data_IF_323894118368
#
_entry.id   IF_323894118368
#
_cell.length_a   1.000
_cell.length_b   1.000
_cell.length_c   1.000
_cell.angle_alpha   90.00
_cell.angle_beta   90.00
_cell.angle_gamma   90.00
#
_symmetry.space_group_name_H-M   'P 1'
#
loop_
_entity.id
_entity.type
_entity.pdbx_description
1 polymer ?
#
# COMPACT_ATOMS: atom_id res chain seq x y z
N UNK A 1 -62.05 -40.44 44.15
CA UNK A 1 -62.14 -40.27 41.51
C UNK A 1 -62.35 -39.02 41.95
N UNK A 2 -61.69 -38.45 40.93
CA UNK A 2 -61.96 -37.32 39.71
C UNK A 2 -61.66 -36.44 40.39
N UNK A 3 -61.07 -35.11 39.35
CA UNK A 3 -61.11 -34.64 38.28
C UNK A 3 -60.02 -33.66 38.21
N UNK A 4 -58.96 -33.72 37.69
CA UNK A 4 -58.49 -32.54 36.28
C UNK A 4 -57.96 -31.28 37.35
N UNK A 5 -56.83 -31.63 37.55
CA UNK A 5 -55.58 -30.88 37.68
C UNK A 5 -55.32 -29.68 36.43
N UNK A 6 -56.15 -27.92 36.33
CA UNK A 6 -56.05 -27.41 35.31
C UNK A 6 -54.44 -26.50 35.01
N UNK A 7 -53.71 -27.55 34.84
CA UNK A 7 -52.16 -26.87 34.64
C UNK A 7 -52.26 -25.46 33.78
N UNK A 8 -51.52 -24.59 34.48
CA UNK A 8 -51.34 -22.80 33.78
C UNK A 8 -50.24 -23.23 33.05
N UNK A 9 -50.65 -23.24 31.43
CA UNK A 9 -49.22 -23.20 31.00
C UNK A 9 -48.49 -22.15 30.22
N UNK A 10 -47.49 -21.24 31.55
CA UNK A 10 -47.01 -20.13 31.10
C UNK A 10 -46.04 -20.48 30.08
N UNK A 11 -45.64 -19.80 28.98
CA UNK A 11 -45.48 -19.74 27.72
C UNK A 11 -44.46 -19.25 28.26
N UNK A 12 -43.31 -19.75 28.86
CA UNK A 12 -41.97 -19.07 28.85
C UNK A 12 -41.13 -18.89 27.17
N UNK A 13 -41.56 -17.54 26.33
CA UNK A 13 -40.54 -17.34 25.49
C UNK A 13 -39.28 -17.52 25.81
N UNK A 14 -38.60 -18.54 25.25
CA UNK A 14 -37.23 -18.15 25.31
C UNK A 14 -36.98 -17.15 24.26
N UNK A 15 -36.63 -16.37 24.36
CA UNK A 15 -35.96 -15.50 23.74
C UNK A 15 -34.36 -15.68 23.70
N UNK A 16 -34.29 -16.95 22.54
CA UNK A 16 -32.72 -17.06 22.22
C UNK A 16 -32.32 -15.23 21.47
N UNK A 17 -31.70 -15.12 22.12
CA UNK A 17 -30.36 -14.24 21.66
C UNK A 17 -29.95 -14.68 20.32
N UNK A 18 -30.28 -14.68 19.45
CA UNK A 18 -29.20 -14.46 17.74
C UNK A 18 -27.88 -13.74 18.06
N UNK A 19 -27.12 -14.33 18.80
CA UNK A 19 -25.70 -13.21 18.91
C UNK A 19 -25.32 -13.43 17.26
N UNK A 20 -25.91 -12.33 17.14
CA UNK A 20 -24.74 -12.01 15.44
C UNK A 20 -23.80 -12.00 15.48
N UNK A 21 -23.13 -12.94 14.89
CA UNK A 21 -22.07 -13.34 14.68
C UNK A 21 -21.54 -12.43 13.82
N UNK A 22 -20.95 -11.39 13.79
CA UNK A 22 -20.09 -10.28 13.12
C UNK A 22 -18.88 -11.04 12.74
N UNK A 23 -19.07 -11.81 11.20
CA UNK A 23 -17.38 -11.93 11.56
C UNK A 23 -16.81 -11.02 10.76
N UNK A 24 -15.79 -10.99 12.30
CA UNK A 24 -14.93 -10.30 11.74
C UNK A 24 -14.14 -10.22 10.94
N UNK A 25 -13.68 -9.18 10.15
CA UNK A 25 -13.12 -8.47 9.11
C UNK A 25 -11.73 -8.48 9.15
N UNK A 26 -11.06 -9.08 8.48
CA UNK A 26 -9.97 -8.20 8.37
C UNK A 26 -9.15 -6.85 8.02
N UNK A 27 -8.36 -6.95 9.07
CA UNK A 27 -7.98 -5.63 8.51
C UNK A 27 -6.94 -5.30 7.30
N UNK A 28 -6.08 -6.09 7.04
CA UNK A 28 -5.24 -6.37 6.23
C UNK A 28 -4.92 -8.06 6.01
N UNK A 29 -4.29 -7.63 4.65
CA UNK A 29 -4.16 -9.45 4.21
C UNK A 29 -2.55 -9.37 3.13
N UNK A 30 -2.23 -10.48 3.61
CA UNK A 30 -1.06 -10.38 2.64
C UNK A 30 -1.05 -11.94 2.04
N UNK A 31 0.52 -12.51 1.79
CA UNK A 31 1.15 -13.44 1.26
C UNK A 31 2.01 -13.84 2.55
N UNK A 32 1.66 -15.60 2.68
CA UNK A 32 3.09 -16.25 3.08
C UNK A 32 3.03 -17.42 2.28
N UNK A 33 4.08 -18.32 2.56
CA UNK A 33 4.66 -19.81 2.51
C UNK A 33 5.06 -20.54 3.36
N UNK A 34 4.68 -21.68 3.21
CA UNK A 34 5.60 -22.81 4.21
C UNK A 34 6.95 -22.79 3.72
N UNK A 35 7.73 -22.85 5.04
CA UNK A 35 9.22 -22.73 4.64
C UNK A 35 9.81 -24.65 5.48
N UNK A 36 8.75 -24.82 6.28
CA UNK A 36 9.45 -26.30 6.66
C UNK A 36 7.85 -27.41 6.34
N UNK A 37 8.06 -28.48 6.80
CA UNK A 37 7.19 -29.62 6.31
C UNK A 37 6.17 -29.56 7.99
N UNK A 38 6.68 -29.04 9.08
CA UNK A 38 6.15 -28.90 10.53
C UNK A 38 4.81 -27.82 10.19
N UNK A 39 5.11 -27.30 9.04
CA UNK A 39 4.34 -25.96 8.99
C UNK A 39 4.48 -24.62 9.73
N UNK A 40 5.98 -24.11 9.55
CA UNK A 40 6.58 -22.60 9.51
C UNK A 40 6.32 -22.24 8.42
N UNK A 41 5.51 -21.10 8.34
CA UNK A 41 4.97 -19.90 7.19
C UNK A 41 6.08 -18.75 7.40
N UNK A 42 6.28 -18.49 5.89
CA UNK A 42 7.35 -17.31 6.15
C UNK A 42 6.30 -16.17 5.44
N UNK A 43 6.53 -14.55 5.90
CA UNK A 43 6.04 -13.53 5.55
C UNK A 43 6.45 -12.26 5.17
N UNK A 44 6.40 -11.11 5.56
CA UNK A 44 6.94 -10.15 6.21
C UNK A 44 6.44 -9.37 7.00
N UNK A 45 7.01 -8.95 8.04
CA UNK A 45 6.75 -7.90 9.25
C UNK A 45 5.65 -7.59 9.25
N UNK A 46 5.61 -6.77 8.22
CA UNK A 46 4.24 -5.56 8.30
C UNK A 46 3.25 -6.11 7.86
N UNK A 47 2.86 -7.22 7.09
CA UNK A 47 1.95 -7.99 7.15
C UNK A 47 1.25 -8.64 8.51
N UNK A 48 1.94 -9.16 9.52
CA UNK A 48 1.45 -9.36 10.74
C UNK A 48 1.29 -8.22 12.04
N UNK A 49 1.78 -7.05 11.24
CA UNK A 49 2.36 -6.15 12.88
C UNK A 49 0.75 -5.68 13.32
N UNK A 50 0.76 -5.83 14.52
CA UNK A 50 -0.15 -5.04 15.36
C UNK A 50 -1.58 -5.68 15.06
N UNK A 51 -1.82 -6.94 14.49
CA UNK A 51 -2.58 -8.11 14.64
C UNK A 51 -2.48 -8.83 15.73
N UNK A 52 -4.16 -8.49 16.23
CA UNK A 52 -4.50 -9.40 17.84
C UNK A 52 -4.92 -10.87 17.34
N UNK A 53 -4.93 -11.52 15.66
CA UNK A 53 -5.24 -12.52 15.27
C UNK A 53 -4.70 -12.10 14.27
N UNK A 54 -4.05 -14.02 13.92
CA UNK A 54 -3.74 -13.93 12.47
C UNK A 54 -4.38 -15.12 11.80
N UNK A 55 -4.86 -15.25 10.88
CA UNK A 55 -5.50 -16.70 10.24
C UNK A 55 -4.81 -16.35 9.09
N UNK A 56 -4.20 -17.75 8.67
CA UNK A 56 -4.05 -18.28 7.71
C UNK A 56 -4.69 -19.39 6.60
N UNK A 57 -5.77 -18.61 5.32
CA UNK A 57 -6.74 -18.85 5.09
C UNK A 57 -6.70 -20.37 4.33
N UNK A 58 -7.89 -21.44 4.78
CA UNK A 58 -7.85 -22.92 4.95
C UNK A 58 -6.71 -23.14 6.23
N UNK A 59 -5.93 -23.00 6.75
CA UNK A 59 -5.29 -23.76 7.68
C UNK A 59 -5.54 -22.98 9.37
N UNK A 60 -6.22 -21.60 9.32
CA UNK A 60 -7.09 -21.55 10.69
C UNK A 60 -5.93 -20.39 11.07
N UNK A 61 -5.90 -20.38 12.53
CA UNK A 61 -5.15 -19.42 13.37
C UNK A 61 -3.49 -19.95 13.50
N UNK A 62 -2.89 -18.53 13.04
CA UNK A 62 -1.17 -18.77 13.19
C UNK A 62 -1.19 -18.62 14.73
N UNK A 63 0.18 -19.54 14.90
CA UNK A 63 0.21 -19.41 16.53
C UNK A 63 1.73 -19.06 16.38
N UNK A 64 2.68 -18.67 17.68
CA UNK A 64 4.03 -18.47 17.68
C UNK A 64 4.84 -17.70 16.89
N UNK A 65 4.27 -16.41 16.78
CA UNK A 65 4.27 -15.03 15.88
C UNK A 65 6.24 -14.71 16.48
N UNK A 66 7.42 -15.21 15.11
CA UNK A 66 9.04 -14.58 15.48
C UNK A 66 8.94 -13.15 14.10
N UNK A 67 9.47 -12.47 14.82
CA UNK A 67 9.75 -11.24 14.17
C UNK A 67 10.94 -10.41 13.83
N UNK A 68 11.45 -10.28 12.70
CA UNK A 68 12.69 -9.57 12.49
C UNK A 68 12.23 -8.47 11.91
N UNK A 69 11.99 -6.99 12.52
CA UNK A 69 11.22 -6.06 12.06
C UNK A 69 12.39 -5.14 11.13
N UNK A 70 13.94 -5.16 11.56
CA UNK A 70 14.56 -4.54 11.02
C UNK A 70 14.57 -5.32 9.51
N UNK A 71 14.43 -6.47 9.06
CA UNK A 71 14.71 -7.05 7.86
C UNK A 71 13.22 -7.36 7.40
N UNK A 72 11.60 -6.56 7.80
CA UNK A 72 10.87 -7.05 7.38
C UNK A 72 10.34 -8.62 7.39
N UNK A 73 10.99 -9.10 7.75
CA UNK A 73 10.63 -10.48 8.31
C UNK A 73 10.00 -11.08 9.41
N UNK A 74 9.14 -11.87 9.26
CA UNK A 74 7.55 -13.03 10.04
C UNK A 74 8.11 -14.44 9.89
N UNK A 75 8.36 -14.88 10.97
CA UNK A 75 7.40 -16.47 10.92
C UNK A 75 6.78 -16.63 11.29
N UNK A 76 5.34 -17.26 11.33
CA UNK A 76 4.02 -18.00 12.20
C UNK A 76 4.18 -19.30 11.53
N UNK A 77 3.65 -20.20 12.91
CA UNK A 77 3.13 -21.40 12.78
C UNK A 77 1.94 -21.56 12.81
N UNK A 78 1.51 -22.61 11.58
CA UNK A 78 0.52 -23.33 11.28
C UNK A 78 0.47 -24.73 12.22
N UNK A 79 -1.20 -25.29 12.42
CA UNK A 79 -1.59 -26.53 12.12
C UNK A 79 -1.12 -27.23 11.20
N UNK A 80 -0.66 -28.48 11.09
CA UNK A 80 0.10 -28.99 10.20
C UNK A 80 -0.38 -30.93 10.08
N UNK A 81 -1.21 -31.00 10.17
CA UNK A 81 -1.81 -32.54 10.83
C UNK A 81 -1.53 -33.50 9.12
N UNK A 82 -1.05 -33.21 8.13
CA UNK A 82 -0.44 -33.32 7.03
C UNK A 82 0.57 -32.79 6.96
N UNK A 83 1.79 -33.05 6.48
CA UNK A 83 3.00 -32.03 6.09
C UNK A 83 2.91 -31.70 5.18
N UNK A 84 3.56 -30.08 5.75
CA UNK A 84 3.28 -28.87 4.69
C UNK A 84 4.02 -29.25 3.61
N UNK A 85 4.12 -28.88 2.15
CA UNK A 85 5.45 -29.01 0.94
C UNK A 85 6.26 -27.52 1.59
N UNK A 86 7.32 -27.65 2.15
CA UNK A 86 8.12 -26.26 1.87
C UNK A 86 8.50 -26.03 0.28
N UNK A 87 9.02 -24.50 0.62
CA UNK A 87 9.95 -24.09 -0.81
C UNK A 87 10.87 -24.09 -0.04
N UNK A 88 11.79 -24.57 -1.16
CA UNK A 88 13.04 -25.09 -0.91
C UNK A 88 14.22 -23.83 -1.52
N UNK A 89 15.20 -22.72 -0.95
CA UNK A 89 15.44 -22.21 -0.63
C UNK A 89 17.07 -22.26 -1.79
N UNK A 90 17.53 -21.44 -2.23
CA UNK A 90 18.64 -21.14 -3.38
C UNK A 90 19.39 -21.32 -2.75
N UNK A 91 21.01 -22.02 -2.57
CA UNK A 91 21.95 -21.73 -2.48
C UNK A 91 22.63 -20.94 -3.35
N UNK A 92 22.37 -21.03 -4.88
CA UNK A 92 23.71 -20.28 -5.56
C UNK A 92 22.82 -18.62 -5.95
N UNK A 93 24.20 -17.70 -6.04
CA UNK A 93 23.79 -16.45 -6.01
C UNK A 93 23.05 -15.92 -7.15
N UNK A 94 22.12 -14.98 -6.77
CA UNK A 94 20.99 -14.93 -8.10
C UNK A 94 21.73 -13.66 -8.53
N UNK A 95 21.78 -14.23 -10.15
CA UNK A 95 22.41 -13.04 -11.12
C UNK A 95 21.81 -12.12 -11.95
N UNK A 96 22.35 -11.15 -12.62
CA UNK A 96 21.28 -10.52 -13.07
C UNK A 96 20.91 -10.74 -14.16
N UNK A 97 19.56 -10.43 -14.22
CA UNK A 97 18.76 -11.12 -15.74
C UNK A 97 18.13 -12.22 -15.50
N UNK A 98 18.18 -12.88 -14.65
CA UNK A 98 17.75 -14.21 -14.00
C UNK A 98 16.35 -14.00 -14.48
N UNK A 99 15.66 -15.38 -15.08
CA UNK A 99 13.98 -15.15 -14.59
C UNK A 99 13.83 -15.49 -13.58
N UNK A 100 12.44 -14.97 -13.05
CA UNK A 100 12.09 -15.45 -11.87
C UNK A 100 10.34 -15.85 -12.20
N UNK A 101 9.66 -16.03 -11.07
CA UNK A 101 8.21 -16.12 -11.35
C UNK A 101 7.79 -15.76 -9.43
N UNK A 102 7.13 -15.03 -9.30
CA UNK A 102 5.94 -14.63 -8.02
C UNK A 102 4.72 -14.95 -8.10
N UNK A 103 4.85 -15.31 -6.70
CA UNK A 103 3.40 -15.74 -6.51
C UNK A 103 2.36 -15.23 -4.84
N UNK A 104 1.18 -14.60 -5.27
CA UNK A 104 0.71 -14.67 -3.89
C UNK A 104 -0.83 -13.91 -4.16
N UNK A 105 -1.19 -13.18 -3.00
CA UNK A 105 -3.10 -13.08 -3.24
C UNK A 105 -3.00 -11.76 -2.97
N UNK A 106 -2.61 -10.67 -4.41
CA UNK A 106 -2.72 -9.45 -4.76
C UNK A 106 -4.54 -9.79 -4.74
N UNK A 107 -4.75 -8.15 -3.82
CA UNK A 107 -6.37 -7.32 -4.07
C UNK A 107 -7.79 -8.94 -3.70
N UNK A 108 -7.16 -9.81 -2.92
CA UNK A 108 -7.93 -11.02 -2.66
C UNK A 108 -9.49 -10.47 -2.25
N UNK A 109 -9.71 -9.62 -1.69
CA UNK A 109 -11.08 -8.78 -1.64
C UNK A 109 -11.87 -8.17 -2.83
N UNK A 110 -11.21 -8.43 -3.86
CA UNK A 110 -11.42 -7.71 -5.33
C UNK A 110 -11.73 -8.71 -6.60
N UNK A 111 -10.65 -9.39 -6.43
CA UNK A 111 -9.65 -10.88 -7.44
C UNK A 111 -10.28 -12.34 -6.92
N UNK A 112 -10.16 -13.00 -8.01
CA UNK A 112 -10.62 -14.19 -7.47
C UNK A 112 -9.67 -15.14 -6.42
N UNK A 113 -10.59 -15.84 -5.80
CA UNK A 113 -9.51 -16.56 -4.46
C UNK A 113 -8.37 -17.44 -4.17
N UNK A 114 -8.04 -17.90 -5.23
CA UNK A 114 -6.87 -18.42 -5.77
C UNK A 114 -5.43 -17.59 -5.87
N UNK A 115 -4.36 -18.49 -5.69
CA UNK A 115 -2.99 -17.44 -5.65
C UNK A 115 -3.08 -17.13 -7.38
N UNK A 116 -2.42 -15.83 -7.42
CA UNK A 116 -1.79 -15.68 -8.33
C UNK A 116 -0.50 -15.70 -8.38
N UNK A 117 -0.25 -15.74 -10.21
CA UNK A 117 1.14 -16.09 -10.62
C UNK A 117 1.15 -14.73 -11.14
N UNK A 118 2.57 -14.38 -11.24
CA UNK A 118 3.28 -13.07 -12.23
C UNK A 118 4.66 -13.47 -12.84
N UNK A 119 5.73 -13.21 -13.69
CA UNK A 119 6.90 -13.36 -14.03
C UNK A 119 7.54 -12.19 -14.03
N UNK A 120 8.76 -12.16 -14.34
CA UNK A 120 9.60 -11.42 -14.73
C UNK A 120 11.40 -11.58 -14.64
N UNK A 121 11.83 -10.90 -14.55
CA UNK A 121 13.55 -11.29 -13.79
C UNK A 121 14.03 -10.13 -13.01
N UNK A 122 15.34 -10.44 -12.81
CA UNK A 122 16.14 -9.88 -11.63
C UNK A 122 16.50 -8.40 -12.17
N UNK A 123 16.48 -7.47 -11.96
CA UNK A 123 17.26 -5.97 -12.36
C UNK A 123 18.15 -5.22 -11.88
N UNK A 124 18.44 -5.76 -10.62
CA UNK A 124 19.38 -5.15 -10.05
C UNK A 124 19.54 -6.31 -8.62
N UNK A 125 20.91 -5.88 -8.26
CA UNK A 125 21.55 -7.26 -7.22
C UNK A 125 21.30 -6.35 -5.98
N UNK A 126 20.50 -5.31 -5.51
CA UNK A 126 20.67 -4.52 -4.47
C UNK A 126 19.34 -3.44 -4.56
N UNK A 127 18.55 -3.13 -3.37
CA UNK A 127 17.69 -2.47 -3.21
C UNK A 127 17.90 -0.90 -3.45
N UNK A 128 17.17 -0.21 -2.63
CA UNK A 128 17.12 1.38 -2.64
C UNK A 128 18.89 1.71 -1.96
N UNK A 129 18.94 3.13 -2.18
CA UNK A 129 20.04 3.26 -1.54
C UNK A 129 21.74 1.77 -1.70
N UNK A 130 21.61 1.25 -2.05
CA UNK A 130 22.20 0.03 -2.33
C UNK A 130 22.29 -1.10 -1.17
N UNK A 131 21.13 -1.00 -0.61
CA UNK A 131 20.84 -2.35 0.14
C UNK A 131 21.05 -3.26 -0.30
N UNK A 132 22.02 -4.06 0.39
CA UNK A 132 22.13 -5.24 -0.35
C UNK A 132 20.89 -6.30 0.01
N UNK A 133 20.21 -6.16 0.98
CA UNK A 133 18.95 -7.33 1.66
C UNK A 133 18.11 -7.44 0.76
N UNK A 134 17.83 -6.82 -0.40
CA UNK A 134 17.47 -6.38 -1.32
C UNK A 134 17.62 -6.83 -2.93
N UNK A 135 17.21 -7.51 -3.63
CA UNK A 135 16.86 -7.85 -5.22
C UNK A 135 15.72 -6.84 -5.80
N UNK A 136 16.53 -5.69 -6.80
CA UNK A 136 15.01 -5.52 -8.02
C UNK A 136 14.76 -6.54 -8.75
N UNK A 137 13.08 -6.61 -8.70
CA UNK A 137 12.73 -7.49 -10.04
C UNK A 137 11.81 -6.78 -11.09
N UNK A 138 11.49 -6.89 -12.24
CA UNK A 138 10.77 -6.42 -12.96
C UNK A 138 9.23 -6.98 -12.58
N UNK A 139 9.05 -7.77 -11.95
CA UNK A 139 7.53 -8.42 -11.94
C UNK A 139 6.73 -7.04 -10.99
N UNK A 140 5.27 -7.22 -11.89
CA UNK A 140 4.19 -6.22 -11.45
C UNK A 140 3.43 -6.76 -9.81
N UNK A 141 3.62 -6.00 -8.99
CA UNK A 141 3.41 -6.41 -7.27
C UNK A 141 2.84 -5.63 -6.99
N UNK A 142 1.94 -6.25 -6.36
CA UNK A 142 0.31 -5.21 -6.20
C UNK A 142 0.26 -5.82 -4.53
N UNK A 143 -0.48 -4.74 -3.89
CA UNK A 143 -1.11 -4.62 -2.30
C UNK A 143 -1.91 -6.19 -2.06
N UNK A 144 -1.18 -6.74 -1.11
CA UNK A 144 -1.55 -8.28 -0.60
C UNK A 144 -0.30 -9.34 -1.37
N UNK A 145 0.34 -8.83 -2.71
CA UNK A 145 1.66 -10.14 -2.51
C UNK A 145 2.53 -9.51 -1.59
N UNK A 146 2.80 -8.52 -0.72
CA UNK A 146 3.80 -8.58 0.73
C UNK A 146 3.97 -10.02 1.14
N UNK A 147 5.01 -10.73 1.52
CA UNK A 147 5.74 -11.80 1.86
C UNK A 147 4.96 -12.95 0.85
N UNK A 148 5.13 -12.85 -0.39
CA UNK A 148 5.14 -14.21 -1.18
C UNK A 148 6.56 -14.49 -1.90
N UNK A 149 6.12 -15.48 -2.22
CA UNK A 149 7.68 -16.23 -2.21
C UNK A 149 7.83 -15.79 -4.14
N UNK A 150 9.17 -15.57 -4.18
CA UNK A 150 10.27 -15.23 -5.67
C UNK A 150 10.80 -16.86 -5.70
N UNK A 151 10.74 -17.43 -6.83
CA UNK A 151 11.45 -18.12 -7.19
C UNK A 151 12.26 -18.13 -8.42
N UNK A 152 13.10 -18.90 -8.99
CA UNK A 152 13.51 -19.17 -10.15
C UNK A 152 12.81 -20.21 -10.91
N UNK A 153 13.45 -20.31 -12.00
CA UNK A 153 12.86 -21.49 -13.32
C UNK A 153 12.83 -22.57 -12.61
N UNK A 154 13.90 -23.03 -11.59
CA UNK A 154 13.65 -24.46 -11.28
C UNK A 154 12.77 -24.64 -9.65
N UNK A 155 12.41 -23.60 -9.25
CA UNK A 155 11.55 -23.20 -8.02
C UNK A 155 11.96 -23.34 -6.61
N UNK A 156 13.09 -22.49 -6.92
CA UNK A 156 14.12 -22.69 -5.75
C UNK A 156 13.76 -21.02 -5.36
N UNK A 157 13.84 -20.85 -4.13
CA UNK A 157 13.21 -19.40 -3.36
C UNK A 157 14.55 -18.22 -3.61
N UNK A 158 14.32 -17.54 -4.26
CA UNK A 158 15.11 -16.38 -4.70
C UNK A 158 15.21 -15.39 -3.37
N UNK A 159 13.85 -14.92 -3.76
CA UNK A 159 13.69 -14.09 -2.72
C UNK A 159 11.99 -14.12 -1.87
N UNK A 160 11.62 -13.01 -1.14
CA UNK A 160 10.56 -12.79 -0.85
C UNK A 160 9.62 -10.95 -0.66
N UNK A 161 8.67 -11.29 -2.12
CA UNK A 161 8.04 -10.00 -2.41
C UNK A 161 8.08 -9.45 -1.00
N UNK A 162 8.42 -7.92 -1.32
CA UNK A 162 7.80 -6.96 -0.20
C UNK A 162 7.33 -5.53 -1.01
N UNK A 163 6.42 -5.37 -0.42
CA UNK A 163 5.70 -4.21 -1.01
C UNK A 163 5.93 -2.73 -0.49
N UNK A 164 7.56 -2.74 0.26
CA UNK A 164 8.13 -1.63 1.01
C UNK A 164 8.54 -0.45 -0.18
N UNK A 165 8.50 -1.03 -1.59
CA UNK A 165 8.32 0.56 -2.33
C UNK A 165 7.19 0.71 -2.15
N UNK A 166 6.43 1.13 -1.17
CA UNK A 166 5.48 1.58 -1.30
C UNK A 166 5.38 2.95 -2.63
N UNK A 167 4.09 3.34 -3.30
CA UNK A 167 3.95 3.94 -4.03
C UNK A 167 4.50 5.05 -3.55
N UNK A 168 4.34 5.94 -2.64
CA UNK A 168 4.61 6.75 -1.51
C UNK A 168 6.29 6.70 -1.03
N UNK A 169 7.22 5.78 -1.46
CA UNK A 169 8.18 5.49 -1.41
C UNK A 169 9.10 5.96 -2.65
N UNK A 170 8.63 5.24 -3.59
CA UNK A 170 8.77 4.86 -5.23
C UNK A 170 8.29 6.75 -5.72
N UNK A 171 7.82 7.63 -5.26
CA UNK A 171 7.00 9.24 -5.48
C UNK A 171 7.95 10.20 -4.59
N UNK A 172 8.58 9.64 -3.39
CA UNK A 172 9.69 10.66 -2.55
C UNK A 172 10.98 10.09 -3.14
N UNK A 173 11.27 9.33 -4.38
CA UNK A 173 12.72 8.71 -4.23
C UNK A 173 12.60 9.52 -6.01
N UNK A 174 11.28 9.91 -6.51
CA UNK A 174 11.34 10.41 -7.72
C UNK A 174 11.27 9.20 -9.10
N UNK A 175 10.75 8.25 -8.93
CA UNK A 175 10.99 7.14 -9.47
C UNK A 175 9.55 6.59 -10.17
N UNK A 176 8.49 7.25 -10.41
CA UNK A 176 7.29 6.36 -11.26
C UNK A 176 7.58 5.01 -11.75
N UNK A 177 7.65 4.21 -10.84
CA UNK A 177 8.22 3.08 -11.01
C UNK A 177 7.56 2.26 -11.75
N UNK A 178 7.00 2.16 -12.86
CA UNK A 178 6.66 1.45 -13.87
C UNK A 178 7.32 0.11 -13.43
N UNK A 179 7.52 -1.31 -13.31
CA UNK A 179 8.31 -2.65 -13.07
C UNK A 179 9.61 -2.20 -12.33
N UNK A 180 9.42 -1.26 -11.07
CA UNK A 180 9.83 -0.76 -9.68
C UNK A 180 10.23 -1.83 -8.49
N UNK A 181 9.94 -3.08 -8.54
CA UNK A 181 9.53 -3.59 -7.65
C UNK A 181 10.40 -4.41 -6.50
N UNK A 182 10.75 -5.05 -5.62
CA UNK A 182 11.83 -5.66 -4.43
C UNK A 182 11.73 -6.63 -3.88
N UNK A 183 12.52 -7.41 -3.30
CA UNK A 183 12.08 -8.92 -3.11
C UNK A 183 13.40 -8.86 -1.85
N UNK A 184 13.22 -9.25 -0.65
CA UNK A 184 14.12 -9.49 0.34
C UNK A 184 14.97 -10.64 -0.36
N UNK A 185 15.76 -10.99 -0.31
CA UNK A 185 16.94 -12.01 -0.41
C UNK A 185 16.92 -13.30 0.38
N UNK A 186 16.15 -14.60 -0.15
CA UNK A 186 16.12 -15.32 0.58
C UNK A 186 17.34 -16.04 1.83
N UNK A 187 18.75 -15.44 1.22
CA UNK A 187 19.45 -15.73 2.00
C UNK A 187 19.53 -14.90 3.67
N UNK A 188 18.83 -13.57 3.14
CA UNK A 188 18.42 -12.88 4.54
C UNK A 188 17.62 -13.73 5.63
N UNK A 189 16.06 -14.44 4.65
CA UNK A 189 15.68 -14.90 5.33
C UNK A 189 15.61 -16.09 6.01
N UNK A 190 16.97 -17.09 5.31
CA UNK A 190 17.28 -17.97 5.56
C UNK A 190 18.56 -17.59 7.29
N UNK A 191 19.25 -16.89 7.18
CA UNK A 191 19.96 -16.29 8.09
C UNK A 191 18.88 -15.98 9.48
N UNK A 192 17.47 -15.08 9.35
CA UNK A 192 16.36 -14.61 10.06
C UNK A 192 15.91 -16.18 10.38
N UNK A 193 15.78 -17.38 9.98
CA UNK A 193 15.20 -18.95 10.12
C UNK A 193 16.16 -18.93 11.22
N UNK A 194 17.50 -19.47 10.74
CA UNK A 194 18.66 -19.93 11.66
C UNK A 194 18.84 -19.52 12.84
N UNK A 195 18.59 -18.06 13.23
CA UNK A 195 18.18 -17.23 14.21
C UNK A 195 17.22 -17.86 15.42
N UNK A 196 16.62 -18.11 14.75
CA UNK A 196 15.21 -18.73 15.73
C UNK A 196 15.33 -20.47 15.23
N UNK A 197 16.94 -20.71 15.44
CA UNK A 197 16.63 -22.77 15.57
C UNK A 197 15.68 -23.00 14.41
N UNK A 198 15.28 -22.75 13.45
CA UNK A 198 14.34 -23.30 12.56
C UNK A 198 15.50 -23.51 11.06
N UNK A 199 14.88 -24.68 10.52
CA UNK A 199 15.99 -25.71 9.68
C UNK A 199 15.34 -25.09 8.12
N UNK A 200 15.71 -24.91 7.37
CA UNK A 200 15.08 -24.43 5.34
C UNK A 200 15.71 -25.55 4.85
N UNK A 201 14.80 -25.92 4.11
CA UNK A 201 15.55 -26.79 3.04
C UNK A 201 15.98 -25.82 2.26
N UNK A 202 17.24 -26.67 1.32
CA UNK A 202 18.59 -25.56 0.46
C UNK A 202 18.79 -26.42 -0.71
N UNK A 203 18.49 -26.26 -1.87
CA UNK A 203 19.09 -26.63 -3.39
C UNK A 203 19.39 -25.91 -4.37
N UNK A 204 19.66 -26.66 -5.22
CA UNK A 204 20.09 -26.16 -6.79
C UNK A 204 19.72 -26.89 -7.68
N UNK A 205 19.36 -26.40 -8.67
CA UNK A 205 19.71 -27.63 -10.07
C UNK A 205 19.82 -28.18 -10.31
N UNK A 206 19.70 -29.45 -10.45
CA UNK A 206 20.53 -30.51 -11.07
C UNK A 206 21.50 -29.66 -12.89
N UNK A 207 22.45 -30.45 -12.95
CA UNK A 207 23.08 -29.53 -14.33
C UNK A 207 22.25 -30.30 -15.45
N UNK A 208 21.76 -31.77 -15.56
CA UNK A 208 20.72 -32.03 -16.58
C UNK A 208 19.75 -31.66 -16.41
N UNK A 209 18.75 -31.05 -15.28
CA UNK A 209 17.76 -31.03 -15.08
C UNK A 209 16.73 -29.39 -16.14
N UNK A 210 16.07 -29.73 -16.95
CA UNK A 210 15.18 -28.71 -17.36
C UNK A 210 14.77 -27.75 -16.66
N UNK A 211 14.88 -26.57 -17.34
CA UNK A 211 13.75 -25.51 -16.34
C UNK A 211 12.12 -25.61 -16.67
N UNK A 212 11.72 -25.46 -15.12
CA UNK A 212 10.25 -25.83 -15.31
C UNK A 212 9.39 -24.76 -16.09
N UNK A 213 8.20 -25.22 -16.72
CA UNK A 213 7.31 -24.54 -17.28
C UNK A 213 6.44 -22.99 -16.17
N UNK A 214 6.67 -22.20 -15.91
CA UNK A 214 5.48 -21.53 -15.33
C UNK A 214 3.97 -22.11 -14.90
N UNK A 215 3.59 -22.34 -16.28
CA UNK A 215 2.28 -23.28 -15.17
C UNK A 215 2.39 -24.25 -14.06
N UNK A 216 4.06 -25.24 -14.63
CA UNK A 216 4.02 -26.29 -13.57
C UNK A 216 4.48 -25.68 -12.58
N UNK A 217 5.29 -24.58 -12.47
CA UNK A 217 5.46 -24.37 -11.05
C UNK A 217 4.98 -23.46 -10.53
N UNK A 218 3.56 -23.03 -11.09
CA UNK A 218 2.60 -22.93 -10.57
C UNK A 218 1.81 -23.88 -9.82
N UNK A 219 1.44 -24.79 -10.59
CA UNK A 219 1.05 -25.99 -10.05
C UNK A 219 2.19 -27.00 -8.86
N UNK A 220 3.26 -26.83 -8.87
CA UNK A 220 3.90 -27.60 -7.92
C UNK A 220 3.99 -26.48 -6.70
N UNK A 221 3.83 -25.04 -7.02
CA UNK A 221 4.04 -24.31 -5.38
C UNK A 221 2.66 -23.76 -4.95
N UNK A 222 1.72 -23.56 -5.75
CA UNK A 222 0.12 -23.22 -5.28
C UNK A 222 -0.01 -23.41 -3.72
N UNK A 223 0.05 -25.14 -3.66
CA UNK A 223 -0.21 -25.36 -2.39
C UNK A 223 0.44 -24.67 -0.66
N UNK A 224 1.67 -24.75 -1.11
CA UNK A 224 2.88 -23.85 -0.38
C UNK A 224 2.49 -22.51 0.34
N UNK A 225 1.77 -22.26 -0.81
CA UNK A 225 1.60 -20.32 -1.13
C UNK A 225 0.07 -20.13 -0.12
N UNK A 226 -0.03 -19.47 0.83
CA UNK A 226 -1.29 -18.96 1.92
C UNK A 226 -1.03 -17.39 1.71
N UNK A 227 -2.78 -17.07 1.76
CA UNK A 227 -3.42 -15.82 2.20
C UNK A 227 -3.46 -15.76 3.78
N UNK A 228 -2.72 -14.57 4.34
CA UNK A 228 -2.87 -14.10 5.46
C UNK A 228 -3.59 -13.39 5.77
N UNK A 229 -4.74 -13.46 6.88
CA UNK A 229 -5.46 -12.79 7.55
C UNK A 229 -5.13 -11.93 8.43
N UNK A 230 -5.02 -10.40 9.17
CA UNK A 230 -4.90 -9.58 9.90
C UNK A 230 -6.04 -9.15 10.77
N UNK A 231 -6.56 -9.25 12.10
CA UNK A 231 -7.33 -8.84 12.65
C UNK A 231 -6.85 -8.32 13.72
N UNK A 232 -7.78 -7.28 14.54
CA UNK A 232 -7.66 -6.51 15.45
C UNK A 232 -6.66 -5.53 15.61
N UNK A 233 -5.89 -4.46 14.42
CA UNK A 233 -5.10 -3.89 14.86
C UNK A 233 -5.71 -2.30 15.94
N UNK A 234 -4.75 -2.47 16.98
CA UNK A 234 -5.70 -1.54 17.92
C UNK A 234 -5.30 0.20 17.43
N UNK A 235 -6.45 0.49 17.51
CA UNK A 235 -6.63 2.20 16.78
C UNK A 235 -5.98 2.96 18.21
N UNK A 236 -4.84 3.39 18.22
CA UNK A 236 -4.38 4.38 18.94
C UNK A 236 -5.25 5.74 19.42
N UNK A 237 -5.81 4.98 20.70
CA UNK A 237 -7.09 6.01 21.43
C UNK A 237 -6.30 7.29 22.22
N UNK A 238 -6.93 8.38 21.34
CA UNK A 238 -6.68 8.75 21.88
C UNK A 238 -7.41 9.22 23.54
N UNK A 239 -6.97 9.78 24.52
CA UNK A 239 -7.57 9.74 25.55
C UNK A 239 -8.68 10.31 25.97
N UNK A 240 -9.32 9.44 27.27
CA UNK A 240 -11.19 9.71 27.50
C UNK A 240 -11.68 10.98 27.75
N UNK A 241 -12.65 11.83 27.10
CA UNK A 241 -13.60 13.34 27.75
C UNK A 241 -14.42 12.42 28.93
N UNK A 242 -14.93 13.45 30.17
CA UNK A 242 -16.12 13.02 30.89
C UNK A 242 -17.63 12.73 30.68
N UNK A 243 -18.24 12.10 31.34
CA UNK A 243 -19.71 10.88 30.42
C UNK A 243 -20.62 12.15 30.47
N UNK A 244 -21.37 12.88 29.45
CA UNK A 244 -22.51 13.27 29.11
C UNK A 244 -23.70 12.46 28.48
N UNK A 245 -24.90 12.60 29.05
CA UNK A 245 -25.83 11.38 28.92
C UNK A 245 -26.11 10.74 27.85
N UNK A 246 -27.14 9.94 27.76
CA UNK A 246 -28.17 9.20 26.89
C UNK A 246 -29.21 10.69 25.86
N UNK A 247 -28.85 10.57 24.38
CA UNK A 247 -30.23 10.38 23.54
C UNK A 247 -29.89 10.03 22.66
N UNK A 248 -30.81 8.86 22.31
CA UNK A 248 -30.97 7.94 21.26
C UNK A 248 -30.84 8.15 19.30
N UNK A 249 -30.24 7.29 18.84
CA UNK A 249 -29.84 7.49 16.97
C UNK A 249 -31.25 7.73 16.45
N UNK A 250 -30.91 8.70 15.15
CA UNK A 250 -30.96 7.22 14.39
C UNK A 250 -29.24 7.60 13.56
N UNK A 251 -28.38 6.35 12.87
CA UNK A 251 -26.98 6.24 12.69
C UNK A 251 -27.69 6.18 11.22
N UNK A 252 -26.75 7.31 10.49
CA UNK A 252 -26.21 7.67 9.33
C UNK A 252 -24.89 7.51 8.87
N UNK A 253 -24.14 7.03 7.92
CA UNK A 253 -22.91 6.19 7.39
C UNK A 253 -21.79 6.94 7.56
N UNK A 254 -21.02 6.33 8.36
CA UNK A 254 -19.44 6.74 8.45
C UNK A 254 -19.11 7.40 7.26
N UNK A 255 -19.15 9.04 7.19
CA UNK A 255 -18.48 9.91 6.20
C UNK A 255 -16.63 9.50 6.63
N UNK A 256 -16.73 9.74 5.06
CA UNK A 256 -14.73 9.52 4.95
C UNK A 256 -14.49 10.78 5.40
N UNK A 257 -13.97 11.04 6.52
CA UNK A 257 -13.51 12.81 7.34
C UNK A 257 -12.52 13.04 6.43
N UNK A 258 -13.03 14.86 5.75
CA UNK A 258 -12.05 15.11 5.28
C UNK A 258 -11.00 15.94 6.36
N UNK A 259 -9.66 16.42 6.27
CA UNK A 259 -8.62 16.70 6.63
C UNK A 259 -8.69 18.51 6.54
N UNK A 260 -9.28 19.54 7.02
CA UNK A 260 -8.97 20.78 6.14
C UNK A 260 -7.17 21.43 6.50
N UNK A 261 -7.22 21.60 5.46
CA UNK A 261 -5.81 22.58 5.18
C UNK A 261 -6.39 23.78 4.37
N UNK A 262 -6.37 24.51 5.24
CA UNK A 262 -6.75 26.38 5.01
C UNK A 262 -5.11 27.23 4.58
N UNK A 263 -5.24 27.56 3.41
CA UNK A 263 -4.34 28.54 3.06
C UNK A 263 -3.18 27.10 1.93
N UNK A 264 -3.93 26.49 1.85
CA UNK A 264 -3.34 25.48 0.82
C UNK A 264 -4.08 25.30 -0.36
N UNK A 265 -3.48 24.88 -1.43
CA UNK A 265 -4.12 23.75 -2.63
C UNK A 265 -4.04 22.78 -2.62
N UNK A 266 -4.89 21.70 -3.54
CA UNK A 266 -4.36 20.52 -3.22
C UNK A 266 -4.11 20.53 -5.41
N UNK A 267 -3.04 19.76 -5.32
CA UNK A 267 -2.39 20.36 -6.79
C UNK A 267 -2.98 18.74 -7.44
N UNK A 268 -3.78 19.28 -8.73
CA UNK A 268 -4.08 17.98 -9.95
C UNK A 268 -5.11 17.45 -9.42
N UNK A 269 -5.64 16.09 -10.12
CA UNK A 269 -6.63 15.09 -10.05
C UNK A 269 -8.41 15.62 -10.00
N UNK A 270 -8.15 16.96 -10.33
CA UNK A 270 -9.39 17.74 -10.64
C UNK A 270 -10.50 16.47 -11.75
N UNK A 271 -11.32 16.35 -11.01
CA UNK A 271 -13.09 15.39 -11.48
C UNK A 271 -13.85 15.79 -12.27
N UNK A 272 -14.20 16.92 -10.99
CA UNK A 272 -15.56 17.90 -11.10
C UNK A 272 -15.07 19.41 -10.78
N UNK A 273 -15.68 20.34 -11.63
CA UNK A 273 -15.60 21.61 -10.73
C UNK A 273 -17.13 22.15 -10.59
N UNK A 274 -17.23 22.68 -9.25
CA UNK A 274 -18.45 22.99 -8.90
C UNK A 274 -18.55 24.71 -8.72
N UNK A 275 -19.09 25.33 -9.30
CA UNK A 275 -19.34 27.16 -9.06
C UNK A 275 -20.31 27.42 -8.34
N UNK A 276 -20.29 28.51 -7.65
CA UNK A 276 -21.30 29.50 -7.09
C UNK A 276 -21.68 28.54 -5.79
N UNK A 277 -20.70 27.46 -5.17
CA UNK A 277 -20.94 26.60 -3.81
C UNK A 277 -19.98 27.40 -3.10
N UNK A 278 -20.69 26.85 -1.58
CA UNK A 278 -20.54 27.57 -0.45
C UNK A 278 -18.74 26.21 -0.22
N UNK A 279 -18.30 26.69 1.01
CA UNK A 279 -16.88 25.56 1.30
C UNK A 279 -17.87 24.64 1.92
N UNK A 280 -18.68 24.59 2.87
CA UNK A 280 -19.75 23.39 3.95
C UNK A 280 -20.49 22.38 2.44
N UNK A 281 -20.94 23.26 1.20
CA UNK A 281 -21.34 22.21 0.52
C UNK A 281 -20.11 21.56 -0.39
N UNK A 282 -19.22 22.18 -0.76
CA UNK A 282 -18.46 21.48 -1.59
C UNK A 282 -17.72 19.70 -0.33
N UNK A 283 -17.63 20.27 0.19
CA UNK A 283 -17.22 19.38 1.37
C UNK A 283 -18.36 18.41 1.85
N UNK A 284 -19.09 18.68 1.62
CA UNK A 284 -20.70 17.66 2.06
C UNK A 284 -20.58 16.50 0.69
N UNK A 285 -20.61 17.34 -0.49
CA UNK A 285 -20.56 16.67 -1.78
C UNK A 285 -19.16 15.72 -2.32
N UNK A 286 -18.78 16.20 -1.68
CA UNK A 286 -17.39 15.63 -1.42
C UNK A 286 -17.10 13.90 -0.73
N UNK A 287 -17.50 14.05 0.47
CA UNK A 287 -18.17 13.21 1.50
C UNK A 287 -18.93 11.89 1.12
N UNK A 288 -19.52 12.27 0.19
CA UNK A 288 -20.98 11.83 -0.67
C UNK A 288 -20.82 11.27 -2.08
N UNK A 289 -19.32 11.04 -2.11
CA UNK A 289 -18.86 10.83 -3.74
C UNK A 289 -17.80 10.05 -3.39
N UNK A 290 -17.92 8.55 -3.32
CA UNK A 290 -16.84 7.80 -2.93
C UNK A 290 -15.40 7.84 -3.84
N UNK A 291 -15.69 8.02 -5.10
CA UNK A 291 -14.22 9.12 -5.45
C UNK A 291 -13.57 9.60 -5.36
N UNK A 292 -14.33 11.08 -5.07
CA UNK A 292 -13.79 12.02 -4.05
C UNK A 292 -12.73 11.55 -2.52
N UNK A 293 -11.58 11.81 -3.32
CA UNK A 293 -10.48 12.28 -1.98
C UNK A 293 -9.90 13.26 -1.50
N UNK A 294 -10.01 14.58 -2.30
CA UNK A 294 -9.93 15.74 -1.64
C UNK A 294 -10.34 16.69 -2.69
N UNK A 295 -10.66 17.76 -2.22
CA UNK A 295 -11.19 18.75 -2.79
C UNK A 295 -10.07 20.01 -2.40
N UNK A 296 -10.21 20.88 -3.29
CA UNK A 296 -9.55 22.46 -3.21
C UNK A 296 -10.51 23.56 -3.59
N UNK A 297 -11.17 24.33 -2.50
CA UNK A 297 -12.01 25.58 -2.44
C UNK A 297 -11.41 26.25 -2.37
N UNK A 298 -11.52 27.63 -3.93
CA UNK A 298 -11.16 29.10 -3.93
C UNK A 298 -11.93 29.86 -3.08
N UNK A 299 -11.20 30.78 -2.13
CA UNK A 299 -12.03 31.54 -1.33
C UNK A 299 -12.59 32.84 -1.68
N UNK A 300 -11.92 32.93 -3.16
CA UNK A 300 -12.10 34.43 -4.13
C UNK A 300 -13.28 34.42 -4.77
N UNK A 301 -12.92 33.21 -5.70
CA UNK A 301 -14.72 32.65 -6.62
C UNK A 301 -15.81 32.32 -6.44
N UNK A 302 -15.56 31.43 -4.80
CA UNK A 302 -16.57 30.72 -4.81
C UNK A 302 -16.65 29.34 -5.86
N UNK A 303 -15.62 28.90 -6.14
CA UNK A 303 -15.13 27.43 -6.63
C UNK A 303 -14.88 26.49 -5.93
N UNK A 304 -15.22 25.21 -6.04
CA UNK A 304 -14.76 24.03 -5.98
C UNK A 304 -14.52 23.17 -6.78
N UNK A 305 -13.32 22.26 -6.78
CA UNK A 305 -12.72 21.20 -7.59
C UNK A 305 -12.50 20.04 -6.81
N UNK A 306 -13.43 19.51 -6.85
CA UNK A 306 -13.78 17.57 -6.03
C UNK A 306 -12.25 17.20 -7.03
N UNK A 307 -11.73 16.67 -6.10
CA UNK A 307 -10.30 15.41 -6.78
C UNK A 307 -10.42 14.06 -5.78
N UNK A 308 -9.89 13.29 -7.23
CA UNK A 308 -10.15 11.94 -7.05
C UNK A 308 -8.94 11.11 -6.17
N UNK A 309 -7.88 11.74 -6.24
CA UNK A 309 -6.95 11.63 -5.22
C UNK A 309 -6.29 12.97 -4.99
N UNK A 310 -5.04 12.66 -3.89
CA UNK A 310 -4.68 13.73 -3.53
C UNK A 310 -2.71 13.49 -3.46
N UNK A 311 -2.04 14.12 -3.51
CA UNK A 311 -0.27 13.66 -3.54
C UNK A 311 0.19 15.09 -2.75
N UNK A 312 0.15 16.25 -3.37
CA UNK A 312 0.98 17.24 -2.40
C UNK A 312 -0.14 18.85 -2.55
N UNK A 313 -0.09 18.89 -1.46
CA UNK A 313 -0.44 20.55 -1.21
C UNK A 313 0.62 21.70 -0.90
N UNK A 314 0.29 22.67 -1.98
CA UNK A 314 1.00 24.01 -2.09
C UNK A 314 0.72 25.35 -1.50
N UNK A 315 1.06 26.57 -1.21
CA UNK A 315 0.37 27.32 -0.61
C UNK A 315 -0.33 28.16 -1.57
N UNK A 316 -1.53 28.20 -0.89
CA UNK A 316 -2.26 29.28 -1.90
C UNK A 316 -3.19 30.26 -0.89
N UNK A 317 -2.76 31.30 -0.78
CA UNK A 317 -3.69 32.25 0.30
C UNK A 317 -5.39 32.11 -0.04
N UNK A 318 -5.48 32.08 -1.71
CA UNK A 318 -6.60 32.19 -1.79
C UNK A 318 -7.71 30.68 -2.03
N UNK A 319 -7.02 29.71 -1.26
CA UNK A 319 -7.04 28.68 -1.52
C UNK A 319 -7.70 27.23 -0.05
N UNK A 320 -8.29 27.10 0.48
CA UNK A 320 -8.73 25.69 1.15
C UNK A 320 -8.75 24.32 0.54
N UNK A 321 -7.80 23.60 0.84
CA UNK A 321 -7.74 22.18 0.43
C UNK A 321 -8.65 21.50 1.85
N UNK A 322 -9.12 20.48 1.67
CA UNK A 322 -9.57 19.34 2.68
C UNK A 322 -9.19 17.98 1.34
N UNK A 323 -9.12 17.27 2.56
CA UNK A 323 -7.97 15.68 2.04
C UNK A 323 -9.10 14.73 3.08
N UNK A 324 -9.53 13.20 2.08
CA UNK A 324 -9.52 12.46 3.01
C UNK A 324 -8.22 11.84 4.05
N UNK A 325 -8.97 11.85 5.30
CA UNK A 325 -8.13 11.28 6.44
C UNK A 325 -7.38 10.23 6.61
N UNK A 326 -7.82 9.17 5.40
CA UNK A 326 -6.89 8.39 5.08
C UNK A 326 -5.87 7.98 4.46
N UNK A 327 -5.48 9.53 3.62
CA UNK A 327 -4.63 10.06 2.68
C UNK A 327 -3.75 10.93 3.91
N UNK A 328 -3.75 11.13 5.15
CA UNK A 328 -3.32 11.85 5.75
C UNK A 328 -1.65 11.74 5.49
N UNK A 329 -1.38 10.71 6.08
CA UNK A 329 0.27 9.98 6.03
C UNK A 329 0.88 9.98 4.84
N UNK A 330 0.14 10.21 3.52
CA UNK A 330 0.90 10.14 2.19
C UNK A 330 0.90 11.73 1.29
N UNK A 331 0.13 12.63 2.18
CA UNK A 331 0.00 13.58 1.40
C UNK A 331 1.31 14.54 1.97
N UNK A 332 2.02 15.17 0.67
CA UNK A 332 3.11 15.96 1.13
C UNK A 332 2.75 17.37 1.01
N UNK A 333 2.61 18.17 2.39
CA UNK A 333 2.26 19.53 2.86
C UNK A 333 3.93 20.08 2.08
N UNK A 334 3.80 20.94 1.24
CA UNK A 334 4.99 22.28 1.17
C UNK A 334 4.63 23.49 1.07
N UNK A 335 5.86 23.95 1.34
CA UNK A 335 5.70 25.61 1.42
C UNK A 335 6.11 26.10 0.22
N UNK A 336 5.89 25.56 -1.10
CA UNK A 336 5.60 25.90 -2.52
C UNK A 336 4.82 26.71 -3.02
N UNK A 337 5.39 27.36 -3.61
CA UNK A 337 4.39 28.52 -3.93
C UNK A 337 4.11 28.51 -5.94
N UNK A 338 2.75 28.33 -6.60
CA UNK A 338 2.66 28.38 -7.73
C UNK A 338 1.84 29.10 -8.03
N UNK A 339 2.61 29.92 -9.70
CA UNK A 339 2.31 31.30 -10.22
C UNK A 339 1.48 30.99 -11.26
N UNK A 340 0.33 31.21 -11.91
CA UNK A 340 0.13 30.75 -13.40
C UNK A 340 0.66 31.90 -14.58
N UNK A 341 1.37 32.17 -15.45
CA UNK A 341 1.07 32.94 -16.37
C UNK A 341 2.67 34.10 -16.25
N UNK A 342 3.36 33.25 -15.15
CA UNK A 342 4.76 33.73 -14.96
C UNK A 342 5.87 32.51 -15.55
N UNK A 343 6.77 33.10 -15.27
CA UNK A 343 8.42 32.39 -15.32
C UNK A 343 9.44 33.51 -14.80
N UNK A 344 10.37 32.80 -14.27
CA UNK A 344 11.80 33.35 -13.95
C UNK A 344 12.92 32.89 -14.89
N UNK A 345 13.84 33.48 -15.75
CA UNK A 345 14.07 33.08 -16.90
C UNK A 345 15.79 32.81 -15.99
N UNK A 346 16.05 31.41 -16.97
CA UNK A 346 17.83 31.62 -16.24
C UNK A 346 17.75 30.27 -14.92
N UNK A 347 18.92 30.13 -14.62
CA UNK A 347 19.35 28.73 -13.84
C UNK A 347 18.46 27.89 -14.30
N UNK A 348 18.33 27.57 -15.57
CA UNK A 348 17.49 26.24 -16.06
C UNK A 348 19.13 25.40 -16.17
N UNK A 349 18.50 23.85 -15.40
CA UNK A 349 19.76 22.98 -15.06
C UNK A 349 19.09 21.40 -15.50
N UNK A 350 18.10 21.34 -15.83
CA UNK A 350 17.28 20.15 -16.21
C UNK A 350 15.82 20.49 -17.11
N UNK A 351 15.52 19.49 -17.96
CA UNK A 351 14.46 19.24 -18.45
C UNK A 351 14.19 18.36 -18.86
N UNK A 352 12.79 18.28 -18.29
CA UNK A 352 11.83 17.16 -18.54
C UNK A 352 10.81 17.45 -20.15
N UNK A 353 10.81 16.09 -20.47
CA UNK A 353 10.20 16.17 -21.48
C UNK A 353 8.84 14.97 -21.56
N UNK A 354 7.34 14.78 -22.11
CA UNK A 354 6.45 14.28 -21.81
C UNK A 354 5.77 14.51 -20.31
N UNK A 355 6.45 15.29 -19.91
CA UNK A 355 6.23 15.34 -18.49
C UNK A 355 4.43 16.10 -17.87
N UNK A 356 4.43 16.08 -16.70
CA UNK A 356 3.09 16.85 -16.14
C UNK A 356 3.00 17.96 -15.28
N UNK A 357 2.55 18.81 -14.78
CA UNK A 357 2.70 19.48 -13.62
C UNK A 357 3.05 18.98 -12.39
N UNK A 358 2.08 17.55 -11.91
CA UNK A 358 2.92 16.95 -10.80
C UNK A 358 4.15 16.57 -10.48
N UNK A 359 4.40 15.98 -12.09
CA UNK A 359 5.65 15.66 -11.80
C UNK A 359 6.91 16.25 -11.99
N UNK A 360 6.69 17.82 -12.71
CA UNK A 360 7.53 18.33 -12.10
C UNK A 360 7.75 18.83 -11.23
N UNK A 361 6.64 19.33 -10.05
CA UNK A 361 6.65 19.60 -8.86
C UNK A 361 7.21 18.68 -7.72
N UNK A 362 6.63 17.39 -8.21
CA UNK A 362 7.66 16.32 -7.19
C UNK A 362 9.10 16.11 -7.53
N UNK A 363 9.42 15.96 -8.85
CA UNK A 363 10.74 16.42 -9.05
C UNK A 363 11.70 17.73 -8.60
N UNK A 364 11.04 18.83 -8.69
CA UNK A 364 11.61 19.56 -8.06
C UNK A 364 12.07 19.49 -6.49
N UNK A 365 10.68 19.02 -6.14
CA UNK A 365 10.91 18.62 -4.27
C UNK A 365 12.15 17.71 -4.37
N UNK A 366 11.92 16.52 -4.74
CA UNK A 366 12.93 15.58 -4.99
C UNK A 366 14.12 15.97 -4.77
N UNK A 367 14.37 17.09 -5.65
CA UNK A 367 16.20 17.58 -6.19
C UNK A 367 16.77 18.74 -5.21
N UNK A 368 17.35 18.54 -4.22
CA UNK A 368 18.10 18.99 -3.87
C UNK A 368 18.42 20.66 -3.94
N UNK A 369 19.01 20.39 -5.54
CA UNK A 369 19.49 21.29 -6.21
C UNK A 369 18.26 22.84 -6.61
N UNK A 370 16.76 21.70 -6.65
CA UNK A 370 15.81 22.42 -7.53
C UNK A 370 15.85 23.42 -6.12
N UNK A 371 15.44 25.16 -7.42
CA UNK A 371 14.17 26.54 -6.05
C UNK A 371 13.50 26.32 -6.84
N UNK A 372 13.29 26.21 -8.64
CA UNK A 372 11.59 26.61 -8.77
C UNK A 372 12.12 25.75 -10.12
N UNK A 373 11.07 25.76 -10.88
CA UNK A 373 10.57 25.48 -12.22
C UNK A 373 9.72 25.87 -13.15
N UNK A 374 9.82 26.17 -14.37
CA UNK A 374 8.39 26.51 -15.25
C UNK A 374 7.92 25.33 -16.23
N UNK A 375 6.81 24.85 -15.96
CA UNK A 375 6.40 24.26 -16.80
C UNK A 375 5.34 24.61 -17.77
N UNK A 376 5.51 23.92 -18.75
CA UNK A 376 4.84 24.36 -20.12
C UNK A 376 4.02 23.58 -20.24
N UNK A 377 2.75 24.14 -20.09
CA UNK A 377 1.29 22.89 -20.22
C UNK A 377 1.13 22.28 -21.79
N UNK A 378 1.43 23.12 -22.48
CA UNK A 378 1.19 23.05 -24.21
C UNK A 378 2.23 22.28 -24.89
N UNK A 379 3.01 21.95 -24.26
CA UNK A 379 4.60 21.18 -24.49
C UNK A 379 4.37 20.00 -23.30
N UNK A 380 4.03 19.85 -22.56
CA UNK A 380 4.44 18.31 -21.67
C UNK A 380 5.73 18.79 -21.37
N UNK A 381 6.80 19.82 -21.36
CA UNK A 381 7.91 20.21 -20.85
C UNK A 381 7.83 20.91 -19.25
N UNK A 382 8.74 20.53 -18.33
CA UNK A 382 9.23 21.30 -17.10
C UNK A 382 10.82 21.07 -17.20
N UNK A 383 10.98 22.65 -16.68
CA UNK A 383 12.55 23.31 -16.66
C UNK A 383 12.54 23.62 -15.30
N UNK A 384 13.48 22.54 -14.59
CA UNK A 384 13.74 23.04 -13.24
C UNK A 384 15.15 23.65 -13.02
N UNK A 385 14.83 24.72 -11.88
CA UNK A 385 15.64 26.22 -12.36
C UNK A 385 16.33 25.64 -10.14
N UNK A 386 17.96 26.22 -10.28
CA UNK A 386 18.52 26.21 -9.30
C UNK A 386 19.15 27.69 -8.91
N UNK A 387 18.61 28.33 -9.53
CA UNK A 387 18.74 30.18 -9.41
C UNK A 387 17.27 30.34 -9.98
N UNK A 388 16.71 31.62 -9.21
CA UNK A 388 15.63 32.55 -9.56
C UNK A 388 16.47 34.01 -10.41
N UNK A 389 15.21 33.40 -11.77
CA UNK A 389 15.83 35.33 -12.28
C UNK A 389 14.87 35.86 -11.85
N UNK A 390 14.72 36.86 -12.52
CA UNK A 390 13.54 38.01 -12.28
C UNK A 390 12.18 37.51 -12.78
N UNK A 391 11.43 37.63 -11.95
CA UNK A 391 9.79 37.12 -12.57
C UNK A 391 9.55 37.80 -13.64
N UNK A 392 8.91 37.38 -14.31
CA UNK A 392 8.09 38.12 -15.45
C UNK A 392 7.23 37.16 -16.24
N UNK A 393 5.88 38.24 -16.56
CA UNK A 393 4.95 37.41 -17.08
C UNK A 393 5.03 36.73 -18.34
N UNK A 394 4.52 35.26 -18.54
CA UNK A 394 4.98 34.66 -19.56
C UNK A 394 3.34 33.24 -19.53
N UNK A 395 2.92 33.69 -20.72
CA UNK A 395 1.59 33.27 -20.93
C UNK A 395 1.55 31.71 -20.85
N UNK A 396 1.17 30.95 -20.81
CA UNK A 396 1.04 29.47 -20.81
C UNK A 396 2.40 28.74 -20.07
N UNK A 397 2.67 29.81 -19.58
CA UNK A 397 3.69 28.87 -18.49
C UNK A 397 3.28 28.64 -16.89
N UNK A 398 3.17 27.65 -16.29
CA UNK A 398 3.35 27.80 -15.00
C UNK A 398 4.34 27.56 -14.31
N UNK A 399 4.57 28.45 -13.09
CA UNK A 399 5.90 28.91 -12.43
C UNK A 399 5.42 28.16 -11.11
N UNK A 400 6.46 27.26 -10.84
CA UNK A 400 6.62 27.20 -9.43
C UNK A 400 7.95 27.32 -8.60
N UNK A 401 7.59 27.78 -7.10
CA UNK A 401 8.61 28.38 -6.60
C UNK A 401 8.80 27.46 -5.17
N UNK A 402 9.88 27.51 -4.06
CA UNK A 402 10.22 26.41 -3.38
C UNK A 402 10.12 27.41 -2.17
#
# INVERSE_FOLDING_TARGET
>A
MSCLSRILFALVASASIASNCYADSPNYSGTGFAVTSDGWVLTNAHVIEGCTRIEVKGKGDATDPRVDANNDLALIKIAAPEPSKPIIFRRAPTRLGEDLVAMGYPLATLLADSVKVTTGNVNALAGLRNDTRYIQISTPIQPGNSGGPVVDRDGFLMGITSATLSKETADQIGITAQNVNFAIRASVADLFMQSQSIEGQSGDRAADQQPISTADLAEKLSPSVFQILCYGKPEVQAAPKPPEASTSLPVQPTATALIDARGYDAIGFDYRTLKDVTYAACHQICEGDDRCKAITYNTKYGVCFLKDNVVALIRNGDAIAAYSSAKAASVIMSDFTSYSGMDTPGGDYKRLRDTNYLECFTTCIGDNACKAFSYIPKKSECWLKDSLGRPRITKGVELGVK
#
